data_IF_154798696610
#
_entry.id   IF_154798696610
#
_cell.length_a   1.000
_cell.length_b   1.000
_cell.length_c   1.000
_cell.angle_alpha   90.00
_cell.angle_beta   90.00
_cell.angle_gamma   90.00
#
_symmetry.space_group_name_H-M   'P 1'
#
loop_
_entity.id
_entity.type
_entity.pdbx_description
1 polymer ?
#
# COMPACT_ATOMS: atom_id res chain seq x y z
N UNK A 1 38.13 23.53 42.71
CA UNK A 1 36.82 24.67 42.32
C UNK A 1 36.96 24.31 41.37
N UNK A 2 35.95 23.77 40.53
CA UNK A 2 35.98 23.23 38.97
C UNK A 2 34.81 22.82 38.43
N UNK A 3 33.66 23.68 38.92
CA UNK A 3 32.19 23.35 38.64
C UNK A 3 31.90 22.61 37.57
N UNK A 4 31.43 21.06 37.63
CA UNK A 4 30.70 20.49 36.72
C UNK A 4 29.25 20.85 36.33
N UNK A 5 29.10 21.45 35.20
CA UNK A 5 28.06 22.11 34.54
C UNK A 5 27.15 21.10 33.63
N UNK A 6 25.91 20.74 34.85
CA UNK A 6 25.42 19.74 34.04
C UNK A 6 24.45 20.34 32.78
N UNK A 7 23.95 19.69 31.89
CA UNK A 7 23.33 20.37 30.75
C UNK A 7 21.96 20.89 31.02
N UNK A 8 20.95 21.40 30.68
CA UNK A 8 20.26 22.67 31.01
C UNK A 8 18.74 21.71 29.71
N UNK A 9 17.77 21.15 30.65
CA UNK A 9 16.86 20.61 30.14
C UNK A 9 15.72 21.53 29.10
N UNK A 10 16.16 22.10 28.17
CA UNK A 10 15.06 23.08 27.67
C UNK A 10 15.35 23.97 26.31
N UNK A 11 16.98 23.76 25.60
CA UNK A 11 17.30 23.75 24.46
C UNK A 11 16.86 22.98 23.29
N UNK A 12 15.89 23.38 21.75
CA UNK A 12 16.04 22.21 21.07
C UNK A 12 17.28 22.08 20.27
N UNK A 13 18.06 20.87 20.62
CA UNK A 13 19.12 20.24 20.06
C UNK A 13 19.17 20.79 18.69
N UNK A 14 20.07 22.09 18.43
CA UNK A 14 20.68 22.30 17.09
C UNK A 14 21.12 20.86 16.89
N UNK A 15 20.88 20.10 15.98
CA UNK A 15 21.36 19.18 15.31
C UNK A 15 22.01 19.61 14.19
N UNK A 16 24.05 19.77 14.94
CA UNK A 16 24.80 19.97 14.14
C UNK A 16 24.60 19.05 13.26
N UNK A 17 24.77 19.16 11.87
CA UNK A 17 25.09 18.60 10.85
C UNK A 17 26.15 18.04 10.43
N UNK A 18 26.20 16.66 11.09
CA UNK A 18 27.69 16.13 10.71
C UNK A 18 28.56 15.25 9.44
N UNK A 19 29.09 16.19 8.60
CA UNK A 19 29.32 15.47 7.13
C UNK A 19 29.77 14.18 8.02
N UNK A 20 30.22 13.20 8.40
CA UNK A 20 30.78 12.50 9.04
C UNK A 20 30.07 11.54 9.32
N UNK A 21 28.52 11.48 9.41
CA UNK A 21 27.90 10.94 9.97
C UNK A 21 26.95 10.61 8.60
N UNK A 22 26.61 11.72 7.51
CA UNK A 22 26.16 11.52 6.22
C UNK A 22 26.94 10.89 5.54
N UNK A 23 28.07 10.78 5.65
CA UNK A 23 28.69 9.85 4.52
C UNK A 23 28.72 8.05 5.40
N UNK A 24 28.54 8.39 6.17
CA UNK A 24 28.26 6.80 7.05
C UNK A 24 26.83 6.29 6.57
N UNK A 25 26.21 6.86 6.87
CA UNK A 25 24.72 6.81 6.73
C UNK A 25 24.44 6.38 4.98
N UNK A 26 25.23 7.42 4.33
CA UNK A 26 25.48 7.25 3.11
C UNK A 26 25.78 5.99 2.51
N UNK A 27 27.49 5.72 3.11
CA UNK A 27 27.79 4.18 2.48
C UNK A 27 26.81 3.06 2.76
N UNK A 28 26.33 3.34 4.37
CA UNK A 28 25.78 1.96 4.64
C UNK A 28 24.47 1.72 3.73
N UNK A 29 23.63 3.24 3.39
CA UNK A 29 22.54 3.02 2.34
C UNK A 29 23.20 2.00 0.92
N UNK A 30 24.00 2.45 0.52
CA UNK A 30 24.98 1.76 -0.45
C UNK A 30 25.21 0.56 -0.67
N UNK A 31 25.92 0.31 0.57
CA UNK A 31 26.06 -1.05 0.96
C UNK A 31 24.60 -2.11 1.04
N UNK A 32 23.52 -1.78 1.51
CA UNK A 32 22.61 -2.46 1.36
C UNK A 32 21.89 -2.60 0.21
N UNK A 33 21.81 -1.58 -0.60
CA UNK A 33 21.32 -1.74 -1.99
C UNK A 33 22.64 -2.56 -3.47
N UNK A 34 23.74 -2.47 -2.70
CA UNK A 34 24.37 -3.97 -3.05
C UNK A 34 24.43 -5.04 -2.82
N UNK A 35 24.14 -5.46 -1.26
CA UNK A 35 23.42 -6.63 -1.01
C UNK A 35 22.14 -6.93 -1.85
N UNK A 36 21.46 -5.59 -1.72
CA UNK A 36 19.96 -6.57 -2.01
C UNK A 36 19.72 -7.00 -3.47
N UNK A 37 20.58 -5.60 -4.32
CA UNK A 37 21.20 -6.31 -5.64
C UNK A 37 21.61 -7.74 -6.02
N UNK A 38 22.28 -8.46 -4.96
CA UNK A 38 22.93 -9.33 -5.33
C UNK A 38 22.01 -10.87 -5.05
N UNK A 39 20.94 -10.25 -3.76
CA UNK A 39 19.75 -11.11 -3.28
C UNK A 39 19.10 -11.39 -4.44
N UNK A 40 18.27 -9.89 -5.54
CA UNK A 40 17.94 -10.09 -6.22
C UNK A 40 18.31 -11.04 -7.56
N UNK A 41 19.35 -10.83 -7.84
CA UNK A 41 20.40 -11.83 -8.93
C UNK A 41 20.09 -13.40 -8.46
N UNK A 42 20.41 -13.19 -6.96
CA UNK A 42 20.33 -15.06 -6.46
C UNK A 42 18.90 -15.63 -7.01
N UNK A 43 17.96 -15.00 -6.67
CA UNK A 43 16.40 -15.00 -7.15
C UNK A 43 16.04 -15.87 -8.30
N UNK A 44 16.48 -14.99 -9.36
CA UNK A 44 16.12 -15.55 -10.49
C UNK A 44 16.09 -17.03 -10.92
N UNK A 45 16.46 -17.74 -10.29
CA UNK A 45 16.27 -19.28 -10.19
C UNK A 45 15.91 -20.14 -9.30
N UNK A 46 16.87 -19.89 -8.14
CA UNK A 46 16.26 -20.17 -6.76
C UNK A 46 17.45 -19.69 -5.52
N UNK A 47 16.77 -18.90 -4.82
CA UNK A 47 17.36 -18.20 -3.87
C UNK A 47 18.00 -18.94 -3.12
N UNK A 48 18.99 -19.13 -2.98
CA UNK A 48 20.29 -19.52 -2.15
C UNK A 48 21.20 -18.93 -1.22
N UNK A 49 21.77 -19.26 -0.03
CA UNK A 49 23.05 -18.89 0.96
C UNK A 49 24.15 -18.53 -0.22
N UNK A 50 24.52 -19.52 -0.67
CA UNK A 50 25.67 -19.85 -1.86
C UNK A 50 25.50 -18.91 -3.14
N UNK A 51 24.06 -18.77 -3.59
CA UNK A 51 24.31 -18.24 -5.05
C UNK A 51 24.12 -16.30 -4.46
N UNK A 52 23.82 -16.27 -3.31
CA UNK A 52 23.54 -14.79 -2.77
C UNK A 52 25.59 -14.61 -2.71
N UNK A 53 25.92 -15.35 -1.30
CA UNK A 53 27.41 -14.68 -1.59
C UNK A 53 28.22 -14.89 -2.74
N UNK A 54 28.18 -15.72 -3.85
CA UNK A 54 28.50 -16.18 -5.47
C UNK A 54 28.38 -14.39 -5.48
N UNK A 55 27.18 -13.95 -5.95
CA UNK A 55 26.73 -11.95 -6.32
C UNK A 55 27.77 -11.53 -5.35
N UNK A 56 27.65 -11.52 -4.50
CA UNK A 56 28.62 -10.52 -3.50
C UNK A 56 29.97 -10.71 -3.93
N UNK A 57 30.33 -11.29 -3.90
CA UNK A 57 32.02 -11.67 -4.38
C UNK A 57 32.11 -11.24 -5.54
N UNK A 58 31.33 -11.68 -6.59
CA UNK A 58 31.69 -11.12 -7.66
C UNK A 58 32.63 -10.29 -7.96
N UNK A 59 32.03 -8.81 -7.65
CA UNK A 59 32.82 -7.54 -8.02
C UNK A 59 34.36 -7.43 -7.47
N UNK A 60 34.52 -9.01 -6.64
CA UNK A 60 35.99 -8.26 -5.58
C UNK A 60 36.12 -7.31 -4.53
N UNK A 61 35.07 -6.28 -4.31
CA UNK A 61 35.01 -4.89 -3.62
C UNK A 61 33.35 -4.70 -3.41
N UNK A 62 33.60 -4.35 -2.14
CA UNK A 62 31.67 -4.01 -1.05
C UNK A 62 32.24 -2.41 -1.12
N UNK A 63 31.20 -1.65 -1.32
CA UNK A 63 31.35 -0.36 -0.74
C UNK A 63 31.37 0.20 0.63
N UNK A 64 30.74 -0.68 1.46
CA UNK A 64 31.05 -0.80 2.76
C UNK A 64 31.14 -2.09 3.54
N UNK A 65 31.87 -3.05 3.68
CA UNK A 65 32.20 -4.28 3.61
C UNK A 65 31.88 -4.56 5.44
N UNK A 66 32.19 -3.44 6.07
CA UNK A 66 31.28 -3.98 7.42
C UNK A 66 30.30 -3.37 7.52
N UNK A 67 29.66 -3.38 6.98
CA UNK A 67 27.92 -3.29 7.20
C UNK A 67 26.79 -3.91 5.96
N UNK A 68 27.90 -5.16 5.50
CA UNK A 68 27.11 -6.18 4.99
C UNK A 68 26.03 -6.74 5.62
N UNK A 69 25.52 -7.00 4.88
CA UNK A 69 24.10 -8.17 5.53
C UNK A 69 24.48 -9.29 5.21
N UNK A 70 24.33 -10.66 5.71
CA UNK A 70 24.46 -12.13 5.82
C UNK A 70 22.96 -12.03 4.92
N UNK A 71 22.96 -13.39 4.47
CA UNK A 71 21.74 -14.03 3.63
C UNK A 71 20.44 -14.13 4.13
N UNK A 72 20.65 -14.47 5.69
CA UNK A 72 19.08 -14.11 6.48
C UNK A 72 18.89 -13.14 6.58
N UNK A 73 19.51 -12.18 7.11
CA UNK A 73 19.19 -10.63 7.59
C UNK A 73 19.05 -9.86 6.32
N UNK A 74 19.46 -10.30 5.06
CA UNK A 74 18.62 -9.73 3.35
C UNK A 74 17.78 -10.32 3.19
N UNK A 75 17.55 -11.60 3.45
CA UNK A 75 16.33 -12.08 3.13
C UNK A 75 14.79 -10.96 3.76
N UNK A 76 15.49 -11.48 5.30
CA UNK A 76 14.18 -10.58 6.42
C UNK A 76 14.07 -9.23 5.62
N UNK A 77 14.93 -8.33 5.27
CA UNK A 77 14.86 -7.21 4.41
C UNK A 77 14.13 -7.45 3.27
N UNK A 78 14.09 -7.93 2.26
CA UNK A 78 13.89 -8.53 0.85
C UNK A 78 12.16 -8.98 0.86
N UNK A 79 12.22 -9.41 2.58
CA UNK A 79 10.72 -9.59 2.67
C UNK A 79 9.72 -8.26 2.95
N UNK A 80 10.26 -7.54 3.81
CA UNK A 80 9.90 -5.98 4.66
C UNK A 80 9.63 -5.43 3.00
N UNK A 81 10.93 -5.70 2.67
CA UNK A 81 10.57 -4.39 1.53
C UNK A 81 9.52 -4.45 0.53
N UNK A 82 9.33 -6.05 -0.08
CA UNK A 82 8.11 -6.81 -1.03
C UNK A 82 6.84 -6.02 -0.22
N UNK A 83 6.58 -6.36 1.65
CA UNK A 83 5.39 -6.24 1.79
C UNK A 83 4.81 -4.80 2.04
N UNK A 84 5.50 -3.78 1.81
CA UNK A 84 5.48 -2.41 1.56
C UNK A 84 5.45 -2.21 0.24
N UNK A 85 6.04 -2.63 -0.57
CA UNK A 85 5.96 -2.40 -2.25
C UNK A 85 4.50 -3.00 -2.72
N UNK A 86 4.09 -4.23 -2.19
CA UNK A 86 2.72 -4.47 -2.65
C UNK A 86 1.57 -4.08 -1.96
N UNK A 87 1.59 -3.15 -1.25
CA UNK A 87 0.71 -2.52 -0.49
C UNK A 87 0.61 -1.55 -0.85
N UNK A 88 2.04 -0.74 -0.76
CA UNK A 88 1.72 0.52 -1.82
C UNK A 88 1.41 0.92 -2.43
N UNK A 89 2.12 0.03 -4.16
CA UNK A 89 1.17 -0.21 -5.26
C UNK A 89 0.07 -0.38 -5.25
N UNK A 90 -0.79 -1.39 -4.76
CA UNK A 90 -1.88 -1.94 -4.30
C UNK A 90 -2.89 -0.23 -3.95
N UNK A 91 -2.91 0.47 -2.81
CA UNK A 91 -3.27 1.77 -2.91
C UNK A 91 -3.22 2.50 -3.50
N UNK A 92 -2.11 2.59 -4.52
CA UNK A 92 -1.84 3.36 -5.45
C UNK A 92 -3.13 3.22 -6.84
N UNK A 93 -3.03 2.07 -6.98
CA UNK A 93 -3.81 1.39 -8.17
C UNK A 93 -5.34 1.66 -7.47
N UNK A 94 -5.67 1.31 -6.16
CA UNK A 94 -7.40 1.53 -6.01
C UNK A 94 -7.19 3.19 -6.00
N UNK A 95 -6.26 4.04 -5.56
CA UNK A 95 -6.61 5.90 -5.40
C UNK A 95 -6.94 5.92 -6.79
N UNK A 96 -5.80 5.41 -8.03
CA UNK A 96 -6.00 5.61 -9.43
C UNK A 96 -7.06 5.33 -9.62
N UNK A 97 -7.67 4.36 -9.79
CA UNK A 97 -9.56 3.71 -10.04
C UNK A 97 -10.22 4.97 -9.27
N UNK A 98 -10.35 5.41 -8.74
CA UNK A 98 -11.45 5.92 -7.92
C UNK A 98 -10.95 7.39 -8.18
N UNK A 99 -10.06 7.74 -8.53
CA UNK A 99 -9.47 9.32 -9.52
C UNK A 99 -10.25 9.42 -10.88
N UNK A 100 -10.21 8.03 -11.74
CA UNK A 100 -11.08 7.91 -12.61
C UNK A 100 -11.90 7.49 -12.90
N UNK A 101 -12.43 6.99 -12.23
CA UNK A 101 -14.03 6.55 -11.57
C UNK A 101 -15.11 8.13 -11.52
N UNK A 102 -14.57 8.53 -10.58
CA UNK A 102 -14.95 10.03 -10.29
C UNK A 102 -14.86 11.24 -10.93
N UNK A 103 -13.37 11.33 -11.82
CA UNK A 103 -13.66 12.12 -13.35
C UNK A 103 -14.94 11.67 -14.43
N UNK A 104 -15.20 10.19 -14.64
CA UNK A 104 -16.38 10.04 -15.08
C UNK A 104 -17.66 10.07 -14.88
N UNK A 105 -17.83 9.70 -13.56
CA UNK A 105 -18.80 10.31 -12.76
C UNK A 105 -19.44 11.85 -12.53
N UNK A 106 -18.45 12.94 -12.68
CA UNK A 106 -18.30 14.13 -12.75
C UNK A 106 -18.73 14.70 -13.99
N UNK A 107 -17.99 14.17 -15.41
CA UNK A 107 -18.80 14.57 -16.69
C UNK A 107 -19.93 13.84 -16.90
N UNK A 108 -20.37 12.70 -16.18
CA UNK A 108 -21.54 12.42 -16.59
C UNK A 108 -23.08 13.05 -16.20
N UNK A 109 -22.53 13.51 -14.73
CA UNK A 109 -23.09 14.58 -14.10
C UNK A 109 -23.50 15.83 -14.46
N UNK A 110 -22.37 16.53 -15.10
CA UNK A 110 -22.01 17.31 -15.35
C UNK A 110 -23.19 17.67 -16.96
N UNK A 111 -22.83 16.83 -17.64
CA UNK A 111 -23.25 16.74 -18.98
C UNK A 111 -24.89 16.11 -19.04
N UNK A 112 -25.23 15.75 -18.05
CA UNK A 112 -26.43 14.87 -18.11
C UNK A 112 -26.29 13.74 -18.70
N UNK A 113 -25.18 12.57 -18.99
CA UNK A 113 -25.34 11.68 -19.66
C UNK A 113 -25.26 11.84 -21.24
N UNK A 114 -25.40 13.51 -21.69
CA UNK A 114 -24.98 13.60 -23.35
C UNK A 114 -23.84 13.60 -23.51
N UNK A 115 -24.06 13.22 -24.77
CA UNK A 115 -22.58 12.76 -25.53
C UNK A 115 -21.79 14.04 -26.35
N UNK A 116 -22.37 14.97 -25.92
CA UNK A 116 -21.95 16.63 -26.32
C UNK A 116 -21.56 16.92 -25.31
N UNK A 117 -20.53 17.07 -24.60
CA UNK A 117 -19.57 18.04 -23.64
C UNK A 117 -19.60 19.04 -24.19
N UNK A 118 -20.58 20.06 -23.69
CA UNK A 118 -19.84 21.62 -23.68
C UNK A 118 -19.13 21.85 -23.02
N UNK A 119 -18.09 22.95 -23.33
CA UNK A 119 -16.78 23.63 -22.18
C UNK A 119 -16.80 23.90 -21.35
N UNK A 120 -18.45 24.25 -20.39
CA UNK A 120 -19.25 24.70 -19.25
C UNK A 120 -19.27 23.50 -18.57
N UNK A 121 -19.61 22.36 -19.13
CA UNK A 121 -19.98 21.23 -18.19
C UNK A 121 -18.37 20.43 -18.19
N UNK A 122 -17.22 20.44 -18.65
CA UNK A 122 -16.04 20.50 -19.05
C UNK A 122 -15.56 20.56 -17.82
N UNK A 123 -15.62 22.03 -17.60
CA UNK A 123 -14.82 22.79 -16.62
C UNK A 123 -15.40 22.47 -15.16
N UNK A 124 -16.93 22.28 -15.25
CA UNK A 124 -17.10 22.00 -13.77
C UNK A 124 -16.79 20.37 -13.46
N UNK A 125 -16.71 19.62 -13.88
CA UNK A 125 -16.29 18.06 -13.76
C UNK A 125 -14.81 18.65 -13.85
N UNK A 126 -13.65 18.95 -14.39
CA UNK A 126 -12.59 19.50 -13.66
C UNK A 126 -12.27 19.85 -12.39
N UNK A 127 -12.94 21.09 -12.40
CA UNK A 127 -12.74 21.98 -10.74
C UNK A 127 -13.43 20.53 -9.85
N UNK A 128 -14.14 19.72 -9.65
CA UNK A 128 -14.87 18.63 -8.98
C UNK A 128 -13.80 17.98 -8.58
N UNK A 129 -13.23 17.65 -10.21
CA UNK A 129 -12.19 16.48 -10.04
C UNK A 129 -10.98 17.01 -8.76
N UNK A 130 -10.27 18.30 -9.55
CA UNK A 130 -9.25 18.65 -8.57
C UNK A 130 -9.41 18.53 -7.61
N UNK A 131 -11.01 18.58 -6.55
CA UNK A 131 -10.87 18.83 -5.46
C UNK A 131 -10.79 17.07 -4.98
N UNK A 132 -10.82 16.61 -5.62
CA UNK A 132 -11.55 14.93 -5.28
C UNK A 132 -9.87 14.30 -5.43
N UNK A 133 -9.02 14.57 -6.02
CA UNK A 133 -7.84 14.31 -5.85
C UNK A 133 -7.05 14.80 -5.03
N UNK A 134 -7.00 16.18 -4.38
CA UNK A 134 -6.69 16.25 -3.13
C UNK A 134 -7.08 15.82 -1.77
N UNK A 135 -8.32 15.14 -2.00
CA UNK A 135 -9.29 14.49 -1.11
C UNK A 135 -8.18 13.46 -0.07
N UNK A 136 -8.23 13.42 1.11
CA UNK A 136 -8.16 12.25 2.13
C UNK A 136 -8.60 11.08 1.23
N UNK A 137 -8.77 9.50 1.97
CA UNK A 137 -8.98 8.45 1.02
C UNK A 137 -10.29 8.48 2.30
N UNK A 138 -11.05 8.86 2.86
CA UNK A 138 -11.73 8.32 4.40
C UNK A 138 -13.20 9.61 3.39
N UNK A 139 -12.43 10.73 3.06
CA UNK A 139 -12.80 11.98 2.25
C UNK A 139 -13.13 11.74 0.68
N UNK A 140 -12.33 10.87 0.41
CA UNK A 140 -12.96 10.24 -1.42
C UNK A 140 -13.74 9.16 -1.59
N UNK A 141 -14.33 8.69 -0.18
CA UNK A 141 -15.40 7.29 -0.09
C UNK A 141 -16.61 7.87 0.23
N UNK A 142 -16.57 9.06 1.09
CA UNK A 142 -17.60 9.90 1.51
C UNK A 142 -17.84 10.53 0.07
N UNK A 143 -16.95 11.37 -0.23
CA UNK A 143 -17.78 12.08 -1.41
C UNK A 143 -18.66 11.10 -2.68
N UNK A 144 -17.79 9.78 -3.17
CA UNK A 144 -18.26 8.88 -4.13
C UNK A 144 -20.39 8.61 -3.28
N UNK A 145 -20.63 8.13 -2.55
CA UNK A 145 -21.28 8.08 -1.69
C UNK A 145 -22.22 9.35 -1.78
N UNK A 146 -22.21 10.15 -1.25
CA UNK A 146 -22.95 11.61 -0.98
C UNK A 146 -23.09 11.82 -2.07
N UNK A 147 -22.10 12.30 -3.35
CA UNK A 147 -22.30 13.06 -4.41
C UNK A 147 -23.12 12.08 -5.76
N UNK A 148 -22.63 11.03 -5.24
CA UNK A 148 -23.30 9.89 -6.41
C UNK A 148 -24.19 8.67 -6.07
N UNK A 149 -24.38 8.35 -4.84
CA UNK A 149 -24.67 7.05 -4.03
C UNK A 149 -23.87 6.02 -4.12
N UNK A 150 -22.75 5.99 -4.64
CA UNK A 150 -22.23 4.66 -4.61
C UNK A 150 -20.95 4.36 -3.32
N UNK A 151 -21.97 3.44 -2.91
CA UNK A 151 -21.26 2.88 -1.36
C UNK A 151 -19.94 2.21 -2.24
N UNK A 152 -19.10 2.16 -1.41
CA UNK A 152 -17.70 1.13 -1.32
C UNK A 152 -17.47 -0.16 -0.88
N UNK A 153 -18.14 -1.44 -1.48
CA UNK A 153 -18.36 -2.60 -0.36
C UNK A 153 -16.91 -3.20 0.34
N UNK A 154 -15.81 -2.19 -0.52
CA UNK A 154 -14.68 -2.66 -0.07
C UNK A 154 -13.82 -1.50 0.66
N UNK A 155 -14.43 -0.50 0.80
CA UNK A 155 -14.07 0.61 1.78
C UNK A 155 -12.97 0.56 2.74
N UNK A 156 -13.88 -0.33 3.74
CA UNK A 156 -13.26 -0.93 4.83
C UNK A 156 -11.50 -1.71 4.77
N UNK A 157 -11.68 -2.05 3.56
CA UNK A 157 -10.13 -3.06 3.57
C UNK A 157 -9.24 -2.37 3.16
N UNK A 158 -9.47 -1.26 2.01
CA UNK A 158 -8.97 -0.22 1.42
C UNK A 158 -8.45 1.15 2.36
N UNK A 159 -9.10 1.19 3.57
CA UNK A 159 -8.87 2.05 4.71
C UNK A 159 -7.62 0.89 5.53
N UNK A 160 -7.69 -0.03 5.81
CA UNK A 160 -6.98 -0.81 6.64
C UNK A 160 -6.06 -1.10 6.14
N UNK A 161 -6.01 -1.46 4.77
CA UNK A 161 -4.13 -1.37 3.88
C UNK A 161 -3.59 -0.16 4.38
N UNK A 162 -4.35 1.44 3.95
CA UNK A 162 -3.68 2.89 4.33
C UNK A 162 -3.12 2.75 5.81
N UNK A 163 -4.09 2.26 6.73
CA UNK A 163 -3.76 2.16 8.41
C UNK A 163 -2.05 1.21 8.36
N UNK A 164 -2.07 -0.01 7.20
CA UNK A 164 -0.99 -0.81 7.66
C UNK A 164 -0.24 -0.36 7.05
N UNK A 165 -0.62 0.79 5.56
CA UNK A 165 0.84 0.97 4.81
C UNK A 165 1.32 2.09 6.13
N UNK A 166 1.06 2.82 6.68
CA UNK A 166 1.55 3.96 7.73
C UNK A 166 2.36 3.40 8.99
N UNK A 167 1.58 2.17 9.10
CA UNK A 167 2.55 1.50 10.57
C UNK A 167 3.88 1.27 10.00
N UNK A 168 3.53 0.56 8.75
CA UNK A 168 5.01 -0.41 8.18
C UNK A 168 6.00 0.88 7.76
N UNK A 169 5.83 2.23 7.18
CA UNK A 169 6.61 3.04 7.22
C UNK A 169 7.12 3.77 8.10
N UNK A 170 6.34 4.27 8.81
CA UNK A 170 6.70 4.73 10.12
C UNK A 170 6.97 4.68 11.83
N UNK A 171 6.33 3.08 11.58
CA UNK A 171 6.38 2.65 13.02
C UNK A 171 7.18 0.89 12.88
N UNK A 172 7.82 1.12 11.54
CA UNK A 172 8.82 -0.46 11.65
C UNK A 172 7.71 -1.27 11.51
N UNK A 173 6.26 -1.40 10.98
CA UNK A 173 5.65 -2.28 11.61
C UNK A 173 4.29 -2.67 12.06
N UNK A 174 4.87 -2.30 13.67
CA UNK A 174 4.21 -2.66 14.84
C UNK A 174 2.61 -1.40 14.81
N UNK A 175 1.78 -2.29 15.19
CA UNK A 175 0.36 -1.39 15.15
C UNK A 175 0.15 -0.38 16.44
N UNK A 176 -0.15 0.64 16.49
CA UNK A 176 -0.20 1.35 17.84
C UNK A 176 -1.63 2.02 17.75
N UNK A 177 -2.26 2.52 18.60
CA UNK A 177 -3.57 2.78 19.19
C UNK A 177 -4.15 3.73 17.73
N UNK A 178 -3.44 4.87 17.21
CA UNK A 178 -3.83 5.51 15.74
C UNK A 178 -4.04 4.62 14.59
N UNK A 179 -4.18 3.52 15.06
CA UNK A 179 -4.39 2.07 13.47
C UNK A 179 -5.71 1.07 14.01
N UNK A 180 -5.51 1.44 15.35
CA UNK A 180 -6.97 0.21 15.71
C UNK A 180 -8.17 0.73 16.27
N UNK A 181 -9.40 0.09 15.84
CA UNK A 181 -10.43 0.03 16.10
C UNK A 181 -10.79 0.31 17.77
N UNK A 182 -12.49 0.91 18.16
CA UNK A 182 -12.68 0.69 19.45
C UNK A 182 -12.54 -0.40 20.20
N UNK A 183 -12.18 -1.65 19.78
CA UNK A 183 -11.56 -3.21 20.34
C UNK A 183 -10.00 -2.89 20.70
N UNK A 184 -9.43 -2.02 20.11
CA UNK A 184 -7.90 -2.12 20.35
C UNK A 184 -7.55 -2.68 19.16
N UNK A 185 -8.30 -3.40 17.98
CA UNK A 185 -7.18 -4.26 17.03
C UNK A 185 -7.30 -3.63 15.22
N UNK A 186 -6.78 -3.47 14.60
CA UNK A 186 -6.38 -3.32 13.01
C UNK A 186 -7.21 -4.48 12.37
N UNK A 187 -7.87 -4.62 11.77
CA UNK A 187 -8.11 -5.81 10.99
C UNK A 187 -8.54 -5.77 9.67
N UNK A 188 -8.05 -6.47 9.07
CA UNK A 188 -7.76 -6.45 6.89
C UNK A 188 -9.05 -7.51 6.68
N UNK A 189 -9.50 -7.26 5.85
CA UNK A 189 -10.59 -7.96 5.05
C UNK A 189 -9.73 -8.38 3.73
N UNK A 190 -9.62 -9.36 2.95
CA UNK A 190 -9.16 -9.95 2.56
C UNK A 190 -10.14 -10.59 1.36
N UNK A 191 -10.30 -10.81 0.07
CA UNK A 191 -11.25 -11.52 -0.66
C UNK A 191 -10.72 -12.52 -1.16
N UNK A 192 -11.07 -13.84 -0.89
CA UNK A 192 -10.45 -14.92 -1.27
C UNK A 192 -11.15 -16.07 -1.52
N UNK A 193 -10.99 -17.26 -2.10
CA UNK A 193 -11.65 -18.33 -2.97
C UNK A 193 -12.09 -19.22 -1.50
N UNK A 194 -13.39 -19.35 -1.46
CA UNK A 194 -13.90 -20.12 -0.43
C UNK A 194 -14.14 -21.76 -1.21
N UNK A 195 -13.73 -22.35 -0.88
CA UNK A 195 -13.79 -23.43 -1.74
C UNK A 195 -15.05 -24.20 -1.14
N UNK A 196 -16.20 -24.61 -1.83
CA UNK A 196 -17.56 -25.22 -1.28
C UNK A 196 -17.18 -26.97 -1.28
N UNK A 197 -16.09 -27.68 -1.92
CA UNK A 197 -15.89 -28.92 -1.82
C UNK A 197 -14.79 -29.59 -2.88
N UNK A 198 -13.92 -30.33 -2.04
CA UNK A 198 -13.08 -30.54 -2.78
C UNK A 198 -13.17 -31.87 -4.15
N UNK A 199 -13.79 -31.06 -5.07
CA UNK A 199 -13.81 -31.79 -6.29
C UNK A 199 -12.77 -32.27 -6.87
N UNK A 200 -11.89 -33.20 -7.27
CA UNK A 200 -11.01 -33.63 -8.13
C UNK A 200 -10.08 -32.67 -8.81
N UNK A 201 -8.83 -32.89 -8.56
CA UNK A 201 -7.30 -31.84 -8.56
C UNK A 201 -7.11 -31.53 -10.28
N UNK A 202 -7.82 -32.08 -10.98
CA UNK A 202 -8.28 -31.51 -12.56
C UNK A 202 -9.46 -30.46 -13.20
N UNK A 203 -10.20 -30.08 -12.42
CA UNK A 203 -11.09 -29.00 -12.49
C UNK A 203 -10.86 -28.00 -11.40
N UNK A 204 -10.79 -26.02 -11.86
CA UNK A 204 -10.77 -24.92 -11.25
C UNK A 204 -11.63 -25.16 -9.90
N UNK A 205 -11.03 -25.14 -8.79
CA UNK A 205 -12.26 -25.23 -7.85
C UNK A 205 -13.64 -24.52 -7.99
N UNK A 206 -14.38 -24.93 -7.77
CA UNK A 206 -16.03 -23.87 -7.58
C UNK A 206 -16.25 -23.39 -6.56
N UNK A 207 -15.33 -22.62 -6.27
CA UNK A 207 -15.33 -22.00 -5.11
C UNK A 207 -16.31 -20.78 -5.20
N UNK A 208 -16.66 -19.99 -3.94
CA UNK A 208 -17.59 -18.83 -4.06
C UNK A 208 -16.59 -17.74 -3.46
N UNK A 209 -16.14 -16.53 -4.09
CA UNK A 209 -15.39 -15.22 -3.57
C UNK A 209 -16.51 -14.86 -1.61
N UNK A 210 -15.37 -15.45 -0.59
CA UNK A 210 -15.57 -15.06 0.56
C UNK A 210 -14.40 -14.43 1.14
N UNK A 211 -14.53 -13.95 2.14
CA UNK A 211 -13.73 -13.23 3.13
C UNK A 211 -12.58 -14.00 4.15
N UNK A 212 -11.23 -13.93 3.49
CA UNK A 212 -10.29 -14.21 5.07
C UNK A 212 -10.38 -12.64 6.03
N UNK A 213 -10.65 -12.77 6.98
CA UNK A 213 -9.90 -11.95 8.05
C UNK A 213 -8.39 -11.82 9.20
N UNK A 214 -7.56 -10.83 8.54
CA UNK A 214 -6.39 -11.13 9.20
C UNK A 214 -6.82 -10.00 10.63
N UNK A 215 -6.28 -10.11 11.54
CA UNK A 215 -6.61 -9.42 12.37
C UNK A 215 -5.56 -8.67 13.51
N UNK A 216 -4.83 -7.91 13.85
CA UNK A 216 -3.82 -6.94 14.69
C UNK A 216 -4.12 -6.61 15.77
N UNK A 217 -3.70 -7.00 16.96
CA UNK A 217 -3.81 -6.09 17.95
C UNK A 217 -2.81 -4.65 18.32
N UNK A 218 -2.95 -3.96 19.12
CA UNK A 218 -1.81 -3.22 19.62
C UNK A 218 -0.49 -3.82 19.81
N UNK A 219 0.59 -3.15 19.33
CA UNK A 219 1.54 -3.53 19.52
C UNK A 219 2.05 -5.51 19.16
N UNK A 220 1.25 -5.52 17.99
CA UNK A 220 1.43 -6.63 17.06
C UNK A 220 2.00 -6.19 15.79
N UNK A 221 3.42 -6.76 15.32
CA UNK A 221 3.69 -6.12 13.81
C UNK A 221 3.16 -7.19 12.97
N UNK A 222 2.93 -5.98 12.00
CA UNK A 222 2.00 -6.49 10.45
C UNK A 222 2.98 -7.70 9.58
N UNK A 223 2.54 -8.82 9.85
CA UNK A 223 3.13 -9.99 9.14
C UNK A 223 2.22 -9.95 7.76
N UNK A 224 2.51 -10.80 6.70
CA UNK A 224 1.71 -11.51 5.46
C UNK A 224 2.94 -12.48 5.33
N UNK A 225 2.02 -13.69 5.55
CA UNK A 225 2.62 -14.67 4.16
C UNK A 225 2.24 -14.54 2.87
N UNK A 226 2.93 -15.43 2.19
CA UNK A 226 2.81 -15.14 0.60
C UNK A 226 1.64 -15.31 -0.10
N UNK A 227 0.41 -16.07 0.68
CA UNK A 227 -0.50 -15.97 -0.42
C UNK A 227 -1.18 -14.78 0.29
N UNK A 228 -0.91 -14.55 1.27
CA UNK A 228 -1.96 -13.57 1.98
C UNK A 228 -1.76 -11.91 1.29
N UNK A 229 -0.18 -11.60 0.70
CA UNK A 229 0.12 -10.72 -0.31
C UNK A 229 -0.69 -10.87 -1.31
N UNK A 230 -0.55 -11.98 -1.85
CA UNK A 230 -1.58 -11.96 -3.02
C UNK A 230 -2.79 -12.14 -2.98
N UNK A 231 -3.10 -12.04 -2.19
CA UNK A 231 -4.94 -11.99 -1.65
C UNK A 231 -4.94 -10.23 -1.86
N UNK A 232 -4.02 -9.92 -1.66
CA UNK A 232 -4.23 -8.05 -1.40
C UNK A 232 -4.42 -7.63 -3.01
N UNK A 233 -3.92 -8.48 -3.83
CA UNK A 233 -4.32 -8.10 -5.45
C UNK A 233 -5.52 -8.55 -5.78
N UNK A 234 -6.11 -9.79 -5.37
CA UNK A 234 -7.17 -9.99 -5.94
C UNK A 234 -8.24 -9.05 -4.99
N UNK A 235 -8.21 -8.78 -3.55
CA UNK A 235 -9.19 -7.89 -3.06
C UNK A 235 -9.22 -6.43 -3.97
N UNK A 236 -7.65 -5.71 -4.34
CA UNK A 236 -7.82 -4.95 -4.82
C UNK A 236 -8.43 -4.86 -6.62
N UNK A 237 -8.48 -6.00 -7.07
CA UNK A 237 -8.69 -5.80 -8.28
C UNK A 237 -10.60 -6.43 -8.00
N UNK A 238 -10.81 -6.36 -6.92
CA UNK A 238 -12.35 -6.96 -6.69
C UNK A 238 -13.02 -5.39 -6.40
N UNK A 239 -12.54 -4.78 -5.97
CA UNK A 239 -12.69 -2.74 -5.17
C UNK A 239 -12.89 -2.68 -6.85
N UNK A 240 -11.54 -2.65 -7.69
CA UNK A 240 -12.06 -1.62 -8.88
C UNK A 240 -13.10 -2.42 -9.90
N UNK A 241 -13.34 -3.73 -9.56
CA UNK A 241 -14.40 -4.02 -10.36
C UNK A 241 -15.48 -3.72 -9.91
N UNK A 242 -16.03 -3.63 -8.50
CA UNK A 242 -17.04 -3.90 -7.84
C UNK A 242 -17.77 -1.89 -8.27
N UNK A 243 -16.75 -1.30 -8.31
CA UNK A 243 -16.47 0.28 -8.20
C UNK A 243 -16.51 0.42 -9.70
N UNK A 244 -16.37 -0.04 -10.84
CA UNK A 244 -16.44 0.58 -11.97
C UNK A 244 -17.81 0.01 -12.45
N UNK A 245 -18.98 -0.79 -11.89
CA UNK A 245 -19.95 -1.72 -12.07
C UNK A 245 -20.53 -0.48 -11.63
N UNK A 246 -20.57 -0.20 -10.12
CA UNK A 246 -21.24 0.89 -9.74
C UNK A 246 -21.35 1.94 -10.47
N UNK A 247 -19.97 2.94 -10.95
CA UNK A 247 -19.56 3.99 -11.66
C UNK A 247 -21.07 3.22 -13.45
N UNK A 248 -20.81 2.59 -13.88
CA UNK A 248 -21.74 2.44 -15.19
C UNK A 248 -22.56 1.98 -14.82
N UNK A 249 -23.54 1.36 -13.57
CA UNK A 249 -25.04 1.68 -13.55
C UNK A 249 -25.36 3.20 -13.29
N UNK A 250 -24.49 4.07 -12.16
CA UNK A 250 -24.81 5.24 -12.11
C UNK A 250 -25.13 5.97 -13.57
N UNK A 251 -24.04 5.90 -14.63
CA UNK A 251 -24.12 6.58 -15.92
C UNK A 251 -25.38 6.02 -16.67
N UNK A 252 -25.81 4.82 -16.64
CA UNK A 252 -26.83 3.99 -17.22
C UNK A 252 -28.44 4.92 -16.10
N UNK A 253 -28.35 4.81 -15.47
CA UNK A 253 -29.73 5.69 -14.34
C UNK A 253 -29.88 6.79 -14.78
N UNK A 254 -28.60 8.02 -14.73
CA UNK A 254 -28.84 9.15 -15.59
C UNK A 254 -28.93 9.40 -16.54
N UNK A 255 -28.97 8.02 -17.89
CA UNK A 255 -29.44 8.62 -18.71
C UNK A 255 -30.73 8.22 -19.06
N UNK A 256 -30.94 7.23 -18.40
CA UNK A 256 -32.78 6.68 -18.57
C UNK A 256 -33.73 7.88 -18.08
N UNK A 257 -33.35 8.75 -16.55
CA UNK A 257 -33.86 9.40 -16.06
C UNK A 257 -34.04 10.80 -17.07
N UNK A 258 -33.44 10.96 -18.29
CA UNK A 258 -33.64 11.68 -19.36
C UNK A 258 -34.57 11.40 -20.27
#
# INVERSE_FOLDING_TARGET
MSSESQPNPGQPQQQQVNLQQIAQQFMAGLQRHFDMLAFNLASRASVTEAAYDAHVKAPKIMPAAPRHQNFEQMQAYARDLLVRQVIGDSLNLAVNAMNNAHFFLALVKATKANSNVEPEAQKEAQESQQTFITAQLDEKFNRLEVDYGIMCELEDSITSLGFMMQALLHQRGEVKEAQTDEKGVLVLELKALEILSEENAQEPAKGKLGEQRMIFKEGEFITFSDPELQLVLVTIASFADSLFKSVANYARAVKEGN
#
